data_IF_977369805709
#
_entry.id   IF_977369805709
#
_cell.length_a   1.000
_cell.length_b   1.000
_cell.length_c   1.000
_cell.angle_alpha   90.00
_cell.angle_beta   90.00
_cell.angle_gamma   90.00
#
_symmetry.space_group_name_H-M   'P 1'
#
loop_
_entity.id
_entity.type
_entity.pdbx_description
1 polymer ?
#
# COMPACT_ATOMS: atom_id res chain seq x y z
N UNK A 1 -19.06 4.53 -10.67
CA UNK A 1 -19.44 3.86 -8.95
C UNK A 1 -17.76 4.68 -8.18
N UNK A 2 -17.90 5.11 -6.87
CA UNK A 2 -17.17 5.77 -6.53
C UNK A 2 -15.63 4.95 -5.66
N UNK A 3 -14.47 5.04 -5.60
CA UNK A 3 -13.35 4.06 -5.49
C UNK A 3 -13.34 4.05 -3.85
N UNK A 4 -13.56 2.77 -2.99
CA UNK A 4 -13.51 2.15 -2.12
C UNK A 4 -12.47 2.37 -1.72
N UNK A 5 -12.06 2.54 -0.32
CA UNK A 5 -10.94 2.08 0.36
C UNK A 5 -10.76 0.03 0.47
N UNK A 6 -11.52 0.29 0.64
CA UNK A 6 -11.52 -1.59 0.57
C UNK A 6 -11.79 -1.98 -0.75
N UNK A 7 -11.71 -1.67 -2.02
CA UNK A 7 -11.78 -1.98 -3.09
C UNK A 7 -10.10 -1.98 -3.59
N UNK A 8 -9.54 -0.65 -3.07
CA UNK A 8 -8.13 -0.44 -3.38
C UNK A 8 -7.53 -1.66 -2.85
N UNK A 9 -7.86 -1.74 -1.39
CA UNK A 9 -6.89 -2.71 -0.44
C UNK A 9 -7.12 -4.13 -1.47
N UNK A 10 -8.00 -4.52 -1.79
CA UNK A 10 -7.90 -5.98 -2.81
C UNK A 10 -7.48 -5.41 -3.67
N UNK A 11 -7.03 -4.39 -4.93
CA UNK A 11 -6.62 -4.29 -5.88
C UNK A 11 -5.19 -4.17 -5.28
N UNK A 12 -4.87 -3.49 -4.31
CA UNK A 12 -3.44 -3.95 -3.80
C UNK A 12 -3.03 -5.12 -3.93
N UNK A 13 -3.43 -5.83 -2.87
CA UNK A 13 -3.53 -7.20 -2.57
C UNK A 13 -3.06 -7.96 -3.66
N UNK A 14 -3.93 -8.16 -4.97
CA UNK A 14 -3.67 -8.72 -6.27
C UNK A 14 -2.55 -8.35 -6.85
N UNK A 15 -2.36 -7.04 -6.88
CA UNK A 15 -0.97 -6.48 -7.63
C UNK A 15 0.20 -6.63 -6.62
N UNK A 16 0.38 -6.72 -4.95
CA UNK A 16 1.22 -6.95 -4.67
C UNK A 16 1.64 -8.72 -5.08
N UNK A 17 0.89 -9.26 -5.42
CA UNK A 17 1.30 -10.94 -6.20
C UNK A 17 2.06 -11.26 -7.16
N UNK A 18 2.47 -9.70 -7.62
CA UNK A 18 3.06 -9.59 -9.13
C UNK A 18 4.17 -8.99 -8.80
N UNK A 19 5.01 -8.48 -10.53
CA UNK A 19 6.58 -7.68 -10.37
C UNK A 19 5.97 -6.32 -11.17
N UNK A 20 4.04 -5.72 -11.08
CA UNK A 20 3.66 -4.78 -11.44
C UNK A 20 4.02 -3.42 -10.20
N UNK A 21 4.84 -2.59 -10.65
CA UNK A 21 5.10 -1.58 -9.98
C UNK A 21 4.13 -0.48 -9.76
N UNK A 22 3.46 0.10 -10.61
CA UNK A 22 2.63 1.25 -11.14
C UNK A 22 1.83 1.27 -9.76
N UNK A 23 1.67 2.49 -9.40
CA UNK A 23 1.59 3.23 -8.43
C UNK A 23 0.14 3.98 -9.03
N UNK A 24 -0.09 4.58 -10.48
CA UNK A 24 -1.32 5.32 -10.92
C UNK A 24 -2.56 4.64 -10.97
N UNK A 25 -3.32 5.17 -10.95
CA UNK A 25 -4.89 5.10 -11.01
C UNK A 25 -5.44 4.55 -9.60
N UNK A 26 -4.40 4.61 -8.13
CA UNK A 26 -4.83 4.07 -6.92
C UNK A 26 -5.39 5.49 -6.63
N UNK A 27 -6.54 5.49 -5.45
CA UNK A 27 -6.64 6.47 -4.63
C UNK A 27 -5.89 7.44 -4.19
N UNK A 28 -5.84 8.99 -4.01
CA UNK A 28 -4.70 9.54 -3.91
C UNK A 28 -5.09 10.12 -2.04
N UNK A 29 -6.42 10.26 -1.74
CA UNK A 29 -6.79 10.38 -0.56
C UNK A 29 -8.07 9.74 0.28
N UNK A 30 -8.42 9.42 1.17
CA UNK A 30 -9.16 8.40 1.97
C UNK A 30 -9.56 10.13 3.50
N UNK A 31 -10.56 9.98 3.95
CA UNK A 31 -11.11 11.26 5.15
C UNK A 31 -9.62 11.81 5.24
N UNK A 32 -9.81 12.56 4.27
CA UNK A 32 -8.82 13.58 4.98
C UNK A 32 -7.57 13.35 4.48
N UNK A 33 -7.15 12.13 4.17
CA UNK A 33 -5.65 11.72 4.53
C UNK A 33 -4.51 11.61 3.57
N UNK A 34 -4.00 11.63 2.91
CA UNK A 34 -2.99 11.42 1.50
C UNK A 34 -2.76 9.65 1.89
N UNK A 35 -2.76 9.28 0.79
CA UNK A 35 -3.21 7.83 0.48
C UNK A 35 -1.97 7.42 -0.84
N UNK A 36 -0.78 6.58 -0.05
CA UNK A 36 0.20 6.69 -0.96
C UNK A 36 0.36 4.93 -1.00
N UNK A 37 0.39 4.20 -1.98
CA UNK A 37 0.30 2.38 -2.26
C UNK A 37 2.20 2.56 -2.72
N UNK A 38 2.73 1.16 -1.98
CA UNK A 38 4.07 0.64 -2.79
C UNK A 38 4.35 -0.46 -3.24
N UNK A 39 4.68 -0.50 -4.32
CA UNK A 39 5.53 -2.14 -4.34
C UNK A 39 6.77 -2.17 -4.60
N UNK A 40 7.38 -1.09 -4.38
CA UNK A 40 8.72 -1.14 -3.97
C UNK A 40 9.26 0.18 -5.46
N UNK A 41 10.58 0.29 -5.63
CA UNK A 41 11.52 1.40 -6.44
C UNK A 41 12.29 0.77 -7.13
N UNK A 42 12.29 0.26 -8.67
CA UNK A 42 13.04 -0.57 -9.22
C UNK A 42 13.06 -2.02 -9.22
N UNK A 43 13.40 -2.42 -7.92
CA UNK A 43 12.74 -4.11 -7.51
C UNK A 43 11.36 -4.46 -6.72
N UNK A 44 10.41 -5.70 -6.78
CA UNK A 44 9.71 -5.61 -5.97
C UNK A 44 9.83 -5.75 -4.57
N UNK A 45 9.21 -5.19 -3.73
CA UNK A 45 9.33 -5.08 -2.59
C UNK A 45 9.01 -6.45 -1.66
N UNK A 46 9.60 -6.77 -1.16
CA UNK A 46 9.23 -8.43 0.05
C UNK A 46 8.35 -7.81 1.49
N UNK A 47 7.71 -6.64 1.40
CA UNK A 47 7.04 -6.35 2.16
C UNK A 47 6.08 -4.63 1.46
N UNK A 48 5.52 -4.66 0.67
CA UNK A 48 4.38 -3.81 -0.17
C UNK A 48 3.87 -2.88 0.61
N UNK A 49 3.28 -1.75 0.62
CA UNK A 49 2.54 -1.08 1.47
C UNK A 49 1.59 -0.23 1.56
N UNK A 50 0.90 0.30 1.86
CA UNK A 50 -0.05 1.33 2.00
C UNK A 50 -0.16 2.56 3.39
N UNK A 51 0.43 3.52 2.92
CA UNK A 51 0.19 4.70 3.86
C UNK A 51 -0.64 5.47 3.95
N UNK A 52 -0.91 6.28 5.23
CA UNK A 52 -2.30 6.95 5.23
C UNK A 52 -1.82 8.09 5.83
N UNK A 53 -0.86 9.23 5.35
CA UNK A 53 -0.57 10.45 6.18
C UNK A 53 -1.35 11.67 6.31
N UNK A 54 -1.48 11.99 6.96
CA UNK A 54 -2.01 13.65 7.55
C UNK A 54 -1.28 14.21 8.14
N UNK A 55 -1.42 15.77 8.36
CA UNK A 55 -1.20 16.38 9.40
C UNK A 55 0.55 16.82 9.28
N UNK A 56 0.96 17.40 8.32
CA UNK A 56 2.28 17.23 7.52
C UNK A 56 3.29 15.55 7.49
N UNK A 57 2.65 14.77 8.10
CA UNK A 57 3.28 13.48 8.38
C UNK A 57 4.07 13.33 6.94
N UNK A 58 5.12 12.26 6.98
CA UNK A 58 5.75 11.80 5.72
C UNK A 58 6.07 10.66 6.09
N UNK A 59 6.07 9.59 5.03
CA UNK A 59 6.28 8.30 5.20
C UNK A 59 7.78 8.08 5.10
N UNK A 60 8.64 8.67 5.21
CA UNK A 60 10.07 8.49 5.87
C UNK A 60 10.46 9.00 6.99
N UNK A 61 10.05 9.79 7.74
CA UNK A 61 9.72 10.07 8.31
C UNK A 61 8.17 10.88 9.20
N UNK A 62 7.86 10.40 10.30
CA UNK A 62 6.45 10.39 10.31
C UNK A 62 5.74 9.04 11.19
N UNK A 63 4.27 9.18 12.05
CA UNK A 63 3.38 8.34 12.59
C UNK A 63 2.42 8.33 11.93
N UNK A 64 1.64 7.32 11.41
CA UNK A 64 0.24 7.64 10.80
C UNK A 64 0.19 5.76 10.47
N UNK A 65 -1.25 5.69 10.21
CA UNK A 65 -1.53 4.31 9.95
C UNK A 65 -0.59 3.42 8.47
N UNK A 66 -0.89 2.22 8.81
CA UNK A 66 -0.38 1.52 7.78
C UNK A 66 -0.79 -0.18 7.63
N UNK A 67 -0.81 -0.02 6.15
CA UNK A 67 -1.16 -1.65 6.09
C UNK A 67 0.24 -2.26 5.42
N UNK A 68 0.77 -3.09 6.02
CA UNK A 68 1.71 -3.86 5.74
C UNK A 68 2.00 -5.34 5.16
N UNK A 69 2.11 -5.89 4.05
CA UNK A 69 1.91 -6.96 3.60
C UNK A 69 2.86 -7.66 3.12
N UNK A 70 3.54 -8.56 4.87
CA UNK A 70 4.61 -9.42 4.56
C UNK A 70 3.85 -10.91 3.97
N UNK A 71 4.58 -10.73 2.35
CA UNK A 71 5.09 -12.18 1.53
C UNK A 71 4.87 -12.94 2.04
N UNK A 72 6.66 -13.44 2.90
CA UNK A 72 7.17 -14.32 3.09
C UNK A 72 6.89 -14.99 4.55
N UNK A 73 6.01 -14.37 5.24
CA UNK A 73 5.37 -14.80 6.20
C UNK A 73 4.02 -15.83 6.35
N UNK A 74 3.62 -15.68 4.93
CA UNK A 74 2.41 -16.43 4.22
C UNK A 74 2.37 -17.68 4.53
N UNK A 75 3.74 -18.56 4.73
CA UNK A 75 3.86 -19.87 4.59
C UNK A 75 4.90 -20.31 5.63
N UNK A 76 4.68 -20.43 6.80
CA UNK A 76 5.51 -21.60 7.89
C UNK A 76 4.43 -22.58 8.64
N UNK A 77 3.82 -23.88 7.21
CA UNK A 77 3.36 -24.80 8.16
C UNK A 77 3.99 -25.42 7.57
N UNK A 78 4.39 -26.58 7.97
CA UNK A 78 5.07 -28.10 8.10
C UNK A 78 3.76 -28.69 7.41
#
# INVERSE_FOLDING_TARGET
>A
MEKSIFSEIVRFLGQAGTDNLVQSGYLKTYNGLDVKFSFGAGNVAKVPWISFTGFGQRVQEGIYPVYLYYKFHATNTN
#
